data_IF_260937109186
#
_entry.id   IF_260937109186
#
_cell.length_a   1.000
_cell.length_b   1.000
_cell.length_c   1.000
_cell.angle_alpha   90.00
_cell.angle_beta   90.00
_cell.angle_gamma   90.00
#
_symmetry.space_group_name_H-M   'P 1'
#
loop_
_entity.id
_entity.type
_entity.pdbx_description
1 polymer ?
#
# COMPACT_ATOMS: atom_id res chain seq x y z
N UNK A 1 2.87 -5.86 -11.44
CA UNK A 1 3.55 -4.56 -11.00
C UNK A 1 5.05 -5.13 -10.09
N UNK A 2 6.43 -4.57 -10.15
CA UNK A 2 7.07 -5.51 -9.40
C UNK A 2 6.79 -4.46 -8.41
N UNK A 3 6.47 -4.99 -6.82
CA UNK A 3 6.97 -4.60 -5.47
C UNK A 3 8.20 -4.35 -4.86
N UNK A 4 9.06 -4.65 -5.72
CA UNK A 4 10.35 -4.17 -5.35
C UNK A 4 10.79 -5.67 -3.51
N UNK A 5 9.85 -6.06 -3.54
CA UNK A 5 10.10 -7.15 -2.35
C UNK A 5 9.16 -6.38 -1.53
N UNK A 6 7.91 -5.51 -1.86
CA UNK A 6 7.58 -4.51 -1.16
C UNK A 6 8.44 -3.55 -0.15
N UNK A 7 9.68 -3.58 -1.06
CA UNK A 7 10.20 -1.91 -0.55
C UNK A 7 9.93 -0.64 -1.11
N UNK A 8 9.02 -0.87 -2.00
CA UNK A 8 8.33 0.10 -2.75
C UNK A 8 7.75 1.23 -1.82
N UNK A 9 7.97 2.66 -1.99
CA UNK A 9 7.56 3.60 -1.32
C UNK A 9 5.93 3.28 -1.45
N UNK A 10 5.52 3.96 -0.81
CA UNK A 10 4.15 4.18 -1.19
C UNK A 10 3.85 5.94 -2.11
N UNK A 11 5.02 6.48 -1.93
CA UNK A 11 4.97 6.98 -3.37
C UNK A 11 5.22 7.13 -4.31
N UNK A 12 6.38 6.18 -4.79
CA UNK A 12 6.25 5.10 -5.88
C UNK A 12 5.12 4.17 -6.47
N UNK A 13 4.54 3.98 -5.28
CA UNK A 13 3.89 2.60 -5.53
C UNK A 13 2.08 3.45 -5.86
N UNK A 14 2.05 4.91 -5.39
CA UNK A 14 0.56 5.97 -6.24
C UNK A 14 1.21 6.54 -7.31
N UNK A 15 2.23 6.47 -7.65
CA UNK A 15 2.76 7.03 -8.81
C UNK A 15 2.64 6.11 -10.19
N UNK A 16 2.51 4.51 -9.57
CA UNK A 16 1.99 3.25 -10.58
C UNK A 16 0.19 3.58 -10.65
N UNK A 17 -0.65 3.74 -11.75
CA UNK A 17 -2.09 3.81 -11.52
C UNK A 17 -2.59 2.15 -11.03
N UNK A 18 -1.85 1.19 -11.69
CA UNK A 18 -2.46 0.19 -11.26
C UNK A 18 -2.81 -0.07 -9.83
N UNK A 19 -1.32 -0.05 -9.41
CA UNK A 19 -1.37 -0.58 -8.07
C UNK A 19 -1.66 1.14 -6.83
N UNK A 20 -1.86 2.19 -7.44
CA UNK A 20 -2.63 3.30 -6.91
C UNK A 20 -3.82 2.69 -6.33
N UNK A 21 -4.77 2.25 -7.67
CA UNK A 21 -6.14 1.73 -7.46
C UNK A 21 -6.66 0.67 -6.58
N UNK A 22 -5.64 -0.34 -6.47
CA UNK A 22 -5.55 -1.16 -5.85
C UNK A 22 -5.99 -0.71 -4.09
N UNK A 23 -4.67 0.08 -3.96
CA UNK A 23 -4.29 0.72 -2.72
C UNK A 23 -5.35 1.88 -2.43
N UNK A 24 -5.97 2.80 -3.35
CA UNK A 24 -6.86 3.23 -2.95
C UNK A 24 -8.26 2.82 -2.02
N UNK A 25 -8.45 1.26 -3.25
CA UNK A 25 -9.91 0.24 -3.28
C UNK A 25 -9.84 0.00 -1.49
N UNK A 26 -8.49 -0.38 -1.14
CA UNK A 26 -8.51 -1.54 -0.15
C UNK A 26 -8.07 -0.58 1.69
N UNK A 27 -7.59 0.47 0.88
CA UNK A 27 -7.29 1.63 1.87
C UNK A 27 -7.27 2.97 1.43
N UNK A 28 -8.60 3.24 1.66
CA UNK A 28 -9.05 4.29 1.26
C UNK A 28 -8.92 5.04 2.72
N UNK A 29 -9.15 4.89 4.04
CA UNK A 29 -8.53 5.94 4.89
C UNK A 29 -7.47 6.14 4.81
N UNK A 30 -6.34 5.62 4.48
CA UNK A 30 -5.04 5.73 4.34
C UNK A 30 -4.61 7.06 3.34
N UNK A 31 -5.12 6.60 2.12
CA UNK A 31 -5.56 7.91 1.55
C UNK A 31 -6.41 9.29 1.68
N UNK A 32 -7.07 9.53 2.33
CA UNK A 32 -7.33 10.53 3.02
C UNK A 32 -6.41 11.09 4.52
N UNK A 33 -6.13 10.16 4.85
CA UNK A 33 -4.75 10.93 6.01
C UNK A 33 -4.03 11.53 5.04
N UNK A 34 -3.84 13.72 6.32
CA UNK A 34 -2.75 13.91 6.32
C UNK A 34 -1.52 13.75 6.01
N UNK A 35 -0.96 12.78 6.98
CA UNK A 35 0.28 12.20 6.62
C UNK A 35 0.56 11.23 5.50
N UNK A 36 -0.72 11.53 4.24
CA UNK A 36 -0.16 10.73 2.64
C UNK A 36 0.90 11.15 2.51
N UNK A 37 1.34 12.45 2.79
CA UNK A 37 2.25 13.31 1.80
C UNK A 37 4.10 12.33 2.60
N UNK A 38 3.53 12.51 3.91
CA UNK A 38 4.67 11.87 4.85
C UNK A 38 4.79 10.41 4.42
N UNK A 39 4.10 9.36 4.10
CA UNK A 39 4.07 8.13 3.57
C UNK A 39 4.49 8.05 2.56
N UNK A 40 4.64 8.73 1.72
CA UNK A 40 4.79 8.90 0.76
C UNK A 40 6.84 8.60 0.50
N UNK A 41 7.35 8.57 1.40
CA UNK A 41 8.54 8.30 2.12
C UNK A 41 8.93 6.85 2.60
N UNK A 42 7.60 6.24 3.21
CA UNK A 42 7.52 5.18 4.09
C UNK A 42 7.14 3.87 3.01
N UNK A 43 7.96 2.77 3.31
CA UNK A 43 7.69 1.45 2.64
C UNK A 43 6.36 1.26 2.82
N UNK A 44 5.81 0.32 1.51
CA UNK A 44 4.70 -0.47 1.70
C UNK A 44 4.93 -1.97 2.88
N UNK A 45 6.12 -2.26 2.83
CA UNK A 45 6.08 -2.85 3.76
C UNK A 45 6.00 -2.26 5.40
N UNK A 46 6.39 -1.11 5.93
CA UNK A 46 6.25 -0.52 6.86
C UNK A 46 5.18 -0.38 7.54
N UNK A 47 3.77 0.39 5.96
CA UNK A 47 2.89 0.58 6.40
C UNK A 47 1.95 -0.76 6.61
N UNK A 48 2.33 -1.78 6.14
CA UNK A 48 1.72 -3.24 6.26
C UNK A 48 2.07 -3.53 7.81
N UNK A 49 2.94 -3.31 8.24
CA UNK A 49 3.42 -3.62 9.37
C UNK A 49 2.62 -2.60 10.99
N UNK A 50 2.39 -1.71 10.26
CA UNK A 50 1.42 -0.60 10.81
C UNK A 50 -0.25 -1.29 10.47
N UNK A 51 -0.46 -1.42 9.83
CA UNK A 51 -1.41 -2.25 9.15
C UNK A 51 -1.84 -3.27 9.58
N UNK A 52 -1.70 -4.00 9.90
CA UNK A 52 -1.54 -5.19 10.23
C UNK A 52 -2.53 -5.24 12.11
N UNK A 53 -2.00 -3.69 12.83
CA UNK A 53 -2.66 -4.21 14.12
C UNK A 53 -4.27 -3.72 14.18
N UNK A 54 -4.59 -3.35 12.90
CA UNK A 54 -5.60 -2.71 12.25
C UNK A 54 -6.42 -3.60 11.40
N UNK A 55 -5.71 -4.44 10.61
CA UNK A 55 -6.49 -5.27 9.31
C UNK A 55 -6.03 -6.49 9.47
N UNK A 56 -6.85 -7.08 9.38
CA UNK A 56 -6.37 -8.85 9.32
C UNK A 56 -5.62 -9.26 8.48
N UNK A 57 -4.58 -10.12 8.37
CA UNK A 57 -3.24 -10.54 7.62
C UNK A 57 -4.16 -11.07 6.35
N UNK A 58 -4.78 -11.72 6.27
CA UNK A 58 -5.77 -12.26 5.16
C UNK A 58 -6.04 -10.95 3.87
N UNK A 59 -6.24 -9.75 4.65
CA UNK A 59 -7.00 -8.70 3.92
C UNK A 59 -5.59 -7.84 3.24
N UNK A 60 -4.41 -8.08 4.27
CA UNK A 60 -2.99 -7.99 3.45
C UNK A 60 -2.52 -8.78 2.76
N UNK A 61 -2.58 -9.74 2.42
CA UNK A 61 -2.55 -11.05 2.01
C UNK A 61 -2.85 -10.36 0.08
N UNK A 62 -4.72 -10.52 0.06
CA UNK A 62 -4.94 -9.97 -1.21
C UNK A 62 -4.69 -8.82 -1.30
N UNK A 63 -4.35 -8.05 -0.48
CA UNK A 63 -4.31 -6.53 -1.05
C UNK A 63 -2.35 -6.85 -2.42
N UNK A 64 -1.47 -7.45 -1.43
CA UNK A 64 -0.11 -7.86 -2.10
C UNK A 64 -0.17 -8.75 -3.61
N UNK A 65 -1.23 -9.39 -3.11
CA UNK A 65 -2.12 -10.33 -4.50
C UNK A 65 -2.81 -9.11 -5.42
N UNK A 66 -3.16 -8.50 -5.04
CA UNK A 66 -3.69 -7.85 -6.60
C UNK A 66 -2.91 -6.53 -6.76
N UNK A 67 -1.65 -6.14 -5.70
CA UNK A 67 -0.74 -5.36 -5.99
C UNK A 67 0.30 -5.88 -7.08
N UNK A 68 0.79 -7.31 -6.77
CA UNK A 68 1.54 -7.79 -7.99
C UNK A 68 0.99 -7.72 -9.20
N UNK A 69 -0.42 -7.71 -9.48
CA UNK A 69 -1.36 -8.32 -10.56
C UNK A 69 -1.57 -6.70 -11.36
N UNK A 70 -1.76 -5.95 -10.51
CA UNK A 70 -1.89 -4.62 -11.27
C UNK A 70 -0.85 -3.89 -11.73
#
# INVERSE_FOLDING_TARGET
MDLKRNQITVGELLDHPGARAVFQRRFPMLMKHPMLGAARTITLEQILSVAQAYVPQKKIDETLSELRRA
#
